data_IF_943310649551
#
_entry.id   IF_943310649551
#
_cell.length_a   1.000
_cell.length_b   1.000
_cell.length_c   1.000
_cell.angle_alpha   90.00
_cell.angle_beta   90.00
_cell.angle_gamma   90.00
#
_symmetry.space_group_name_H-M   'P 1'
#
loop_
_entity.id
_entity.type
_entity.pdbx_description
1 polymer ?
#
# COMPACT_ATOMS: atom_id res chain seq x y z
N UNK A 1 -10.83 -0.31 9.26
CA UNK A 1 -9.95 -0.41 9.82
C UNK A 1 -8.44 -0.10 9.49
N UNK A 2 -7.69 0.04 10.32
CA UNK A 2 -6.59 0.75 10.08
C UNK A 2 -5.63 0.10 10.45
N UNK A 3 -4.22 -0.13 9.33
CA UNK A 3 -3.10 -0.78 9.24
C UNK A 3 -2.29 -0.14 9.78
N UNK A 4 -2.48 0.50 9.83
CA UNK A 4 -0.85 1.57 10.25
C UNK A 4 0.00 1.19 11.51
N UNK A 5 1.05 1.10 12.10
CA UNK A 5 1.37 1.06 13.34
C UNK A 5 1.43 -0.76 13.81
N UNK A 6 0.34 -1.57 13.16
CA UNK A 6 -0.09 -2.79 13.77
C UNK A 6 0.39 -3.75 12.56
N UNK A 7 -0.32 -3.54 10.91
CA UNK A 7 0.74 -4.85 10.26
C UNK A 7 1.42 -4.08 9.91
N UNK A 8 1.78 -2.54 9.71
CA UNK A 8 3.62 -2.22 8.46
C UNK A 8 3.54 -0.86 9.59
N UNK A 9 4.91 -0.58 9.30
CA UNK A 9 4.87 1.00 10.24
C UNK A 9 5.81 1.49 9.11
N UNK A 10 5.73 2.72 8.48
CA UNK A 10 6.11 3.62 7.88
C UNK A 10 7.36 4.31 8.55
N UNK A 11 8.52 3.79 7.28
CA UNK A 11 9.84 3.89 8.25
C UNK A 11 10.74 4.86 7.58
N UNK A 12 10.01 5.48 6.38
CA UNK A 12 10.56 6.40 5.44
C UNK A 12 9.80 7.48 4.93
N UNK A 13 9.39 8.58 4.39
CA UNK A 13 8.14 9.50 4.00
C UNK A 13 8.40 10.44 3.14
N UNK A 14 8.23 10.64 2.17
CA UNK A 14 8.86 11.60 1.27
C UNK A 14 7.79 12.47 0.21
N UNK A 15 7.10 13.48 0.75
CA UNK A 15 6.19 14.16 0.11
C UNK A 15 6.44 15.13 -1.50
N UNK A 16 5.92 15.39 -2.04
CA UNK A 16 5.54 16.06 -3.08
C UNK A 16 4.79 16.75 -3.88
N UNK A 17 4.98 17.80 -4.44
CA UNK A 17 3.64 18.56 -4.42
C UNK A 17 2.45 17.65 -5.31
N UNK A 18 2.98 16.82 -6.25
CA UNK A 18 1.79 15.80 -6.69
C UNK A 18 1.84 14.53 -6.44
N UNK A 19 2.55 14.20 -5.22
CA UNK A 19 2.93 12.57 -4.68
C UNK A 19 3.32 12.38 -3.50
N UNK A 20 3.80 10.98 -3.13
CA UNK A 20 4.86 10.93 -2.29
C UNK A 20 5.71 9.19 -3.05
N UNK A 21 6.64 8.93 -2.01
CA UNK A 21 7.26 8.12 -2.07
C UNK A 21 7.53 7.69 -0.90
N UNK A 22 7.46 6.63 0.05
CA UNK A 22 7.52 5.51 1.25
C UNK A 22 8.25 4.34 1.32
N UNK A 23 8.48 4.47 2.41
CA UNK A 23 9.19 2.69 2.79
C UNK A 23 8.50 2.65 3.77
N UNK A 24 8.27 1.28 3.80
CA UNK A 24 7.56 0.23 5.11
C UNK A 24 8.43 -0.87 5.55
N UNK A 25 7.70 -1.03 6.58
CA UNK A 25 8.48 -2.59 7.13
C UNK A 25 6.70 -3.24 7.51
N UNK A 26 7.06 -3.90 6.95
CA UNK A 26 5.50 -5.43 7.66
C UNK A 26 5.75 -6.27 8.84
N UNK A 27 5.38 -6.16 9.41
CA UNK A 27 4.82 -6.95 10.75
C UNK A 27 4.83 -8.20 10.46
N UNK A 28 5.74 -9.54 10.25
CA UNK A 28 5.93 -10.91 10.02
C UNK A 28 4.70 -11.64 11.39
N UNK A 29 4.71 -10.77 12.32
CA UNK A 29 3.62 -11.29 13.33
C UNK A 29 2.55 -11.50 13.81
N UNK A 30 2.06 -10.61 12.32
CA UNK A 30 0.51 -9.97 12.31
C UNK A 30 -0.50 -11.04 12.42
N UNK A 31 -1.19 -11.40 13.37
CA UNK A 31 -2.39 -12.23 12.69
C UNK A 31 -3.31 -12.41 11.71
N UNK A 32 -2.87 -11.74 10.70
CA UNK A 32 -3.25 -11.98 9.13
C UNK A 32 -2.70 -13.26 8.77
N UNK A 33 -1.18 -12.66 8.90
CA UNK A 33 -0.28 -14.04 8.53
C UNK A 33 -1.22 -15.30 9.23
N UNK A 34 -1.90 -15.81 10.04
CA UNK A 34 -1.73 -16.70 10.34
C UNK A 34 -2.86 -17.47 10.02
N UNK A 35 -3.87 -16.69 9.54
CA UNK A 35 -5.08 -17.23 9.00
C UNK A 35 -5.64 -17.45 7.39
N UNK A 36 -4.35 -16.61 6.52
CA UNK A 36 -4.12 -16.88 5.27
C UNK A 36 -2.90 -17.67 4.93
N UNK A 37 -2.47 -18.90 4.23
CA UNK A 37 -1.38 -19.48 3.64
C UNK A 37 -0.58 -20.15 5.21
N UNK A 38 -0.92 -21.09 6.29
CA UNK A 38 -0.18 -21.40 7.52
C UNK A 38 1.34 -21.59 7.18
N UNK A 39 1.31 -22.24 5.68
CA UNK A 39 2.77 -22.84 5.85
C UNK A 39 3.71 -21.12 4.84
N UNK A 40 2.98 -20.55 4.51
CA UNK A 40 4.24 -19.57 3.43
C UNK A 40 3.56 -18.04 3.63
N UNK A 41 3.68 -16.89 4.96
CA UNK A 41 2.84 -15.78 4.87
C UNK A 41 2.92 -15.25 3.33
N UNK A 42 1.92 -14.58 3.02
CA UNK A 42 2.02 -13.50 1.84
C UNK A 42 0.79 -12.65 2.19
N UNK A 43 1.55 -11.29 1.90
CA UNK A 43 0.15 -10.53 2.22
C UNK A 43 -0.88 -10.28 1.20
N UNK A 44 -2.17 -10.57 1.47
CA UNK A 44 -3.08 -9.77 1.02
C UNK A 44 -2.99 -8.70 0.03
N UNK A 45 -3.69 -8.70 -1.05
CA UNK A 45 -3.39 -8.01 -1.95
C UNK A 45 -4.60 -6.83 -1.51
N UNK A 46 -5.55 -7.08 -1.08
CA UNK A 46 -6.38 -6.11 -0.11
C UNK A 46 -5.74 -5.37 1.09
N UNK A 47 -4.70 -5.88 1.79
CA UNK A 47 -3.60 -5.62 2.64
C UNK A 47 -3.00 -3.75 1.75
N UNK A 48 -2.27 -4.38 0.63
CA UNK A 48 -1.15 -3.43 -0.16
C UNK A 48 -2.23 -2.33 -0.51
N UNK A 49 -3.44 -2.55 -0.90
CA UNK A 49 -4.41 -1.20 -1.23
C UNK A 49 -4.62 -1.13 0.11
N UNK A 50 -5.00 -1.11 1.29
CA UNK A 50 -5.35 -0.43 2.34
C UNK A 50 -4.11 0.46 2.79
N UNK A 51 -2.81 -0.14 2.53
CA UNK A 51 -1.57 0.81 2.50
C UNK A 51 -1.45 1.77 1.67
N UNK A 52 -2.10 2.00 0.91
CA UNK A 52 -1.71 3.00 -0.32
C UNK A 52 -2.92 3.84 -0.10
N UNK A 53 -4.34 3.17 0.56
CA UNK A 53 -5.23 4.20 1.06
C UNK A 53 -4.70 5.57 2.06
N UNK A 54 -4.74 4.53 3.46
CA UNK A 54 -4.04 5.05 4.62
C UNK A 54 -3.22 6.10 4.44
N UNK A 55 -1.90 5.82 3.01
CA UNK A 55 -0.96 6.62 3.18
C UNK A 55 -1.55 7.65 2.34
N UNK A 56 -2.37 7.90 1.52
CA UNK A 56 -2.82 9.10 0.55
C UNK A 56 -3.52 9.85 1.88
N UNK A 57 -4.31 9.23 2.10
CA UNK A 57 -5.25 9.76 3.48
C UNK A 57 -4.48 10.82 3.95
N UNK A 58 -3.32 10.34 4.93
CA UNK A 58 -2.38 11.35 5.32
C UNK A 58 -1.56 12.26 4.57
N UNK A 59 -1.42 12.02 3.40
CA UNK A 59 -0.65 13.32 2.48
C UNK A 59 -1.91 14.15 2.17
N UNK A 60 -2.86 13.34 1.79
CA UNK A 60 -4.04 14.36 1.75
C UNK A 60 -4.89 15.56 2.94
N UNK A 61 -4.86 14.70 4.55
CA UNK A 61 -5.21 15.14 5.31
C UNK A 61 -6.93 15.04 5.39
N UNK A 62 -7.24 14.66 4.78
CA UNK A 62 -8.88 13.59 4.40
C UNK A 62 -8.97 12.73 4.35
N UNK A 63 -10.35 11.51 4.57
CA UNK A 63 -10.33 10.56 4.10
C UNK A 63 -10.71 10.41 2.23
N UNK A 64 -10.28 9.46 2.10
CA UNK A 64 -10.72 9.22 0.52
C UNK A 64 -11.24 7.87 0.28
N UNK A 65 -11.38 7.45 -0.82
CA UNK A 65 -12.61 6.08 -1.34
C UNK A 65 -11.72 6.02 -2.73
N UNK A 66 -12.15 5.03 -3.21
CA UNK A 66 -11.68 4.42 -4.75
C UNK A 66 -12.76 4.43 -5.13
N UNK A 67 -13.09 5.75 -6.47
CA UNK A 67 -14.35 5.48 -7.28
C UNK A 67 -14.50 4.75 -8.17
N UNK A 68 -13.35 4.02 -8.92
CA UNK A 68 -13.45 3.31 -9.90
C UNK A 68 -11.72 3.03 -9.87
N UNK A 69 -11.78 1.87 -10.07
CA UNK A 69 -10.17 1.26 -10.27
C UNK A 69 -10.27 0.92 -11.97
N UNK A 70 -8.99 1.69 -12.93
CA UNK A 70 -9.06 1.55 -14.14
C UNK A 70 -8.09 0.04 -13.84
N UNK A 71 -7.31 0.28 -13.46
CA UNK A 71 -6.24 -0.87 -13.38
C UNK A 71 -5.46 -0.95 -12.46
N UNK A 72 -5.76 -2.95 -11.95
CA UNK A 72 -5.15 -2.91 -10.28
C UNK A 72 -4.50 -4.04 -10.63
N UNK A 73 -3.22 -4.55 -10.81
CA UNK A 73 -2.39 -5.53 -11.30
C UNK A 73 -1.36 -6.22 -10.24
N UNK A 74 -1.08 -7.04 -9.93
CA UNK A 74 -0.45 -7.79 -8.45
C UNK A 74 0.14 -8.49 -9.01
N UNK A 75 1.64 -8.36 -9.48
CA UNK A 75 2.40 -8.68 -10.34
C UNK A 75 3.48 -9.45 -9.69
N UNK A 76 3.08 -9.72 -8.58
CA UNK A 76 4.36 -10.28 -7.66
C UNK A 76 3.85 -10.32 -6.22
N UNK A 77 4.19 -11.37 -5.30
CA UNK A 77 3.57 -11.87 -4.07
C UNK A 77 4.96 -10.75 -3.23
N UNK A 78 4.11 -10.79 -1.75
CA UNK A 78 5.13 -9.96 -1.52
C UNK A 78 5.08 -11.08 -0.23
N UNK A 79 6.17 -11.51 0.36
CA UNK A 79 6.04 -12.26 1.49
C UNK A 79 7.20 -11.96 2.49
N UNK A 80 6.32 -11.75 3.79
CA UNK A 80 7.31 -10.73 5.18
C UNK A 80 8.77 -11.93 5.15
N UNK A 81 8.29 -13.28 5.42
CA UNK A 81 9.56 -14.44 5.46
C UNK A 81 10.69 -14.06 4.43
N UNK A 82 10.80 -13.59 3.92
CA UNK A 82 11.94 -13.63 2.34
C UNK A 82 12.50 -12.15 2.42
N UNK A 83 10.96 -10.98 2.87
CA UNK A 83 11.46 -9.79 2.68
C UNK A 83 10.10 -8.60 3.41
N UNK A 84 10.43 -7.88 4.82
CA UNK A 84 9.38 -7.71 5.72
C UNK A 84 9.53 -5.92 5.18
N UNK A 85 10.50 -5.46 3.99
CA UNK A 85 10.39 -4.32 3.65
C UNK A 85 9.39 -4.02 2.01
N UNK A 86 8.52 -2.91 2.14
CA UNK A 86 8.08 -2.28 1.01
C UNK A 86 8.41 -1.26 0.18
N UNK A 87 8.38 -0.65 -0.80
CA UNK A 87 8.54 0.94 -1.12
C UNK A 87 7.24 1.09 -1.96
N UNK A 88 6.88 2.14 -1.60
CA UNK A 88 5.23 2.67 -2.59
C UNK A 88 5.90 3.66 -2.79
N UNK A 89 5.16 4.03 -4.10
CA UNK A 89 4.96 5.63 -4.97
C UNK A 89 3.74 5.71 -5.56
N UNK A 90 3.49 7.16 -5.24
CA UNK A 90 1.99 7.07 -5.80
C UNK A 90 2.17 8.85 -6.46
N UNK A 91 1.59 9.04 -6.85
CA UNK A 91 1.62 9.91 -7.89
C UNK A 91 -0.09 10.78 -7.98
N UNK A 92 -0.39 11.48 -7.71
CA UNK A 92 -2.06 12.33 -8.46
C UNK A 92 -1.82 13.44 -8.82
N UNK A 93 -2.62 13.14 -10.02
CA UNK A 93 -3.05 13.96 -11.03
C UNK A 93 -4.81 14.37 -10.47
N UNK A 94 -5.23 15.74 -9.82
CA UNK A 94 -6.66 15.65 -9.71
C UNK A 94 -7.17 15.07 -8.97
N UNK A 95 -8.10 14.13 -9.08
CA UNK A 95 -8.48 12.81 -8.61
C UNK A 95 -8.08 11.82 -8.86
N UNK A 96 -7.09 11.77 -10.01
CA UNK A 96 -6.66 10.25 -10.83
C UNK A 96 -5.29 10.26 -10.10
N UNK A 97 -5.36 8.63 -10.01
CA UNK A 97 -4.56 8.02 -8.70
C UNK A 97 -3.49 6.92 -9.69
N UNK A 98 -1.73 7.13 -9.23
CA UNK A 98 -1.30 6.18 -9.72
C UNK A 98 -0.36 5.39 -8.60
N UNK A 99 -0.42 4.54 -8.76
CA UNK A 99 0.80 3.76 -7.39
C UNK A 99 1.20 2.49 -7.79
N UNK A 100 2.37 2.60 -7.40
CA UNK A 100 3.31 1.15 -7.71
C UNK A 100 3.91 0.76 -6.18
N UNK A 101 3.76 -0.12 -6.18
CA UNK A 101 4.84 -1.09 -4.94
C UNK A 101 5.37 -2.16 -5.26
N UNK A 102 7.12 -1.89 -4.10
CA UNK A 102 7.68 -3.05 -4.97
C UNK A 102 8.01 -3.49 -3.13
N UNK A 103 8.95 -4.82 -3.26
CA UNK A 103 8.91 -5.59 -2.36
C UNK A 103 10.18 -6.43 -2.50
N UNK A 104 11.44 -6.60 -1.97
CA UNK A 104 13.04 -7.16 -2.59
C UNK A 104 12.90 -7.13 -3.77
N UNK A 105 13.14 -6.04 -4.12
CA UNK A 105 13.69 -5.73 -5.45
C UNK A 105 12.43 -6.07 -6.97
N UNK A 106 11.64 -6.57 -6.43
CA UNK A 106 10.53 -6.54 -7.77
C UNK A 106 9.11 -5.87 -7.39
N UNK A 107 8.83 -5.48 -8.59
CA UNK A 107 6.95 -4.77 -8.25
C UNK A 107 6.43 -5.93 -7.88
N UNK A 108 4.94 -5.28 -6.85
CA UNK A 108 4.32 -6.30 -6.56
C UNK A 108 2.85 -5.58 -7.19
N UNK A 109 2.61 -4.35 -7.18
CA UNK A 109 1.43 -3.68 -7.00
C UNK A 109 1.57 -2.73 -8.61
N UNK A 110 0.85 -2.57 -9.24
CA UNK A 110 0.72 -1.87 -10.46
C UNK A 110 -0.62 -1.11 -10.39
N UNK A 111 -1.38 0.08 -9.69
CA UNK A 111 -2.90 0.93 -9.31
C UNK A 111 -2.96 1.93 -10.37
N UNK A 112 -4.00 1.98 -11.14
CA UNK A 112 -4.56 3.10 -11.37
C UNK A 112 -6.56 3.59 -11.16
N UNK A 113 -6.31 4.09 -10.47
CA UNK A 113 -7.57 4.80 -10.21
C UNK A 113 -7.83 6.20 -9.76
N UNK A 114 -9.32 6.07 -9.85
CA UNK A 114 -9.89 7.68 -8.96
C UNK A 114 -10.41 7.63 -8.25
N UNK A 115 -10.16 8.44 -7.09
CA UNK A 115 -10.23 8.63 -6.23
C UNK A 115 -11.47 9.69 -5.33
N UNK A 116 -12.18 9.42 -4.69
CA UNK A 116 -12.99 10.91 -4.02
C UNK A 116 -12.49 11.29 -2.50
N UNK A 117 -12.28 12.06 -2.72
CA UNK A 117 -12.32 12.91 -1.25
C UNK A 117 -13.75 13.12 -0.35
N UNK A 118 -13.14 12.31 1.10
CA UNK A 118 -14.70 12.66 1.58
C UNK A 118 -14.07 13.90 2.90
N UNK A 119 -15.11 14.33 3.19
CA UNK A 119 -15.18 15.74 4.41
C UNK A 119 -15.54 15.06 5.48
#
# INVERSE_FOLDING_TARGET
MRLENDFYTCTRFEGREDGFSLELRLNPEHAIFRGHFPEKAVVPGVCTLSIVREQLERFLGCRIRFASIKECKFTGAVLPDECCEMAVEVTLEGDSLRAEACSGGNKVLKLKARIEREN
#
